data_IF_404166567186
#
_entry.id   IF_404166567186
#
_cell.length_a   1.000
_cell.length_b   1.000
_cell.length_c   1.000
_cell.angle_alpha   90.00
_cell.angle_beta   90.00
_cell.angle_gamma   90.00
#
_symmetry.space_group_name_H-M   'P 1'
#
loop_
_entity.id
_entity.type
_entity.pdbx_description
1 polymer ?
#
# COMPACT_ATOMS: atom_id res chain seq x y z
N UNK A 1 21.17 -7.75 22.81
CA UNK A 1 20.46 -7.80 22.08
C UNK A 1 21.09 -7.84 20.56
N UNK A 2 20.90 -9.39 20.03
CA UNK A 2 21.33 -9.24 18.61
C UNK A 2 20.35 -7.98 17.77
N UNK A 3 21.31 -7.91 16.59
CA UNK A 3 20.94 -6.81 15.77
C UNK A 3 19.71 -6.98 14.83
N UNK A 4 18.82 -6.14 14.74
CA UNK A 4 17.48 -6.52 14.21
C UNK A 4 18.58 -6.15 12.14
N UNK A 5 18.07 -7.22 11.64
CA UNK A 5 18.34 -7.42 10.31
C UNK A 5 17.47 -7.04 9.28
N UNK A 6 16.79 -6.34 8.68
CA UNK A 6 16.02 -5.51 7.62
C UNK A 6 15.92 -6.98 6.74
N UNK A 7 15.14 -8.28 7.15
CA UNK A 7 15.31 -9.42 6.31
C UNK A 7 13.93 -9.38 5.10
N UNK A 8 13.90 -9.96 4.60
CA UNK A 8 12.57 -10.28 3.67
C UNK A 8 11.35 -10.90 4.44
N UNK A 9 11.81 -12.05 5.46
CA UNK A 9 10.60 -12.50 6.53
C UNK A 9 10.23 -11.34 7.40
N UNK A 10 11.37 -10.34 7.88
CA UNK A 10 10.74 -9.46 8.97
C UNK A 10 9.94 -8.40 8.11
N UNK A 11 10.24 -7.97 6.84
CA UNK A 11 9.23 -7.17 6.18
C UNK A 11 7.65 -7.46 6.15
N UNK A 12 7.77 -8.95 5.32
CA UNK A 12 6.42 -9.73 5.28
C UNK A 12 5.65 -8.89 7.05
N UNK A 13 6.81 -9.57 8.04
CA UNK A 13 6.04 -9.81 9.30
C UNK A 13 5.43 -8.15 9.60
N UNK A 14 6.03 -7.55 9.15
CA UNK A 14 6.08 -5.30 9.72
C UNK A 14 4.49 -5.04 8.83
N UNK A 15 4.52 -5.83 7.29
CA UNK A 15 3.46 -5.26 6.79
C UNK A 15 2.26 -6.32 6.89
N UNK A 16 1.86 -6.92 7.60
CA UNK A 16 0.57 -7.95 7.16
C UNK A 16 -0.38 -6.89 8.39
N UNK A 17 0.21 -6.86 9.47
CA UNK A 17 -0.64 -5.97 10.17
C UNK A 17 -1.40 -4.65 9.81
N UNK A 18 -0.39 -3.95 9.35
CA UNK A 18 -0.82 -2.74 8.45
C UNK A 18 -1.91 -3.02 7.47
N UNK A 19 -1.80 -3.86 6.44
CA UNK A 19 -2.58 -4.30 5.67
C UNK A 19 -4.06 -4.86 5.82
N UNK A 20 -4.03 -5.69 7.08
CA UNK A 20 -5.47 -6.07 7.74
C UNK A 20 -5.87 -4.64 8.26
N UNK A 21 -5.00 -4.30 8.96
CA UNK A 21 -5.49 -2.56 9.74
C UNK A 21 -6.64 -1.76 8.46
N UNK A 22 -5.93 -1.05 7.02
CA UNK A 22 -5.84 -0.41 6.43
C UNK A 22 -7.20 -1.28 5.72
N UNK A 23 -6.51 -2.36 5.00
CA UNK A 23 -7.62 -3.50 4.67
C UNK A 23 -8.68 -3.33 4.95
N UNK A 24 -8.87 -4.30 6.50
CA UNK A 24 -10.38 -3.84 7.06
C UNK A 24 -11.31 -2.48 7.17
N UNK A 25 -10.79 -0.98 7.56
CA UNK A 25 -10.96 0.21 7.43
C UNK A 25 -11.58 0.41 6.42
N UNK A 26 -11.07 -0.04 4.81
CA UNK A 26 -11.47 0.00 3.78
C UNK A 26 -12.72 -0.53 3.17
N UNK A 27 -13.18 -1.53 4.08
CA UNK A 27 -14.56 -2.46 3.46
C UNK A 27 -15.18 -1.75 4.64
N UNK A 28 -15.01 -1.45 5.81
CA UNK A 28 -15.79 -1.61 6.50
C UNK A 28 -16.53 -0.14 6.82
N UNK A 29 -15.14 1.18 6.61
CA UNK A 29 -15.26 2.20 6.75
C UNK A 29 -14.74 3.03 5.11
N UNK A 30 -15.84 2.82 4.15
CA UNK A 30 -15.03 3.47 3.20
C UNK A 30 -15.59 4.77 2.80
N UNK A 31 -16.47 5.28 3.00
CA UNK A 31 -17.19 6.43 3.26
C UNK A 31 -15.94 7.44 3.69
N UNK A 32 -15.24 6.90 5.16
CA UNK A 32 -14.37 7.63 5.42
C UNK A 32 -13.25 7.97 4.44
N UNK A 33 -12.90 7.04 3.95
CA UNK A 33 -11.56 6.89 3.39
C UNK A 33 -11.97 7.95 1.94
N UNK A 34 -13.16 7.87 1.28
CA UNK A 34 -13.61 8.67 0.39
C UNK A 34 -13.52 9.90 0.81
N UNK A 35 -14.14 10.25 1.64
CA UNK A 35 -13.74 11.78 1.85
C UNK A 35 -12.54 12.54 2.69
N UNK A 36 -11.57 11.63 2.72
CA UNK A 36 -10.51 12.18 2.89
C UNK A 36 -9.83 12.28 1.90
N UNK A 37 -10.18 11.23 0.57
CA UNK A 37 -9.27 11.25 -0.68
C UNK A 37 -9.97 12.18 -1.18
N UNK A 38 -11.09 12.55 -1.44
CA UNK A 38 -11.72 14.07 -1.41
C UNK A 38 -11.26 14.81 -1.39
N UNK A 39 -11.00 14.85 -0.47
CA UNK A 39 -10.19 16.31 1.00
C UNK A 39 -8.62 16.70 0.28
N UNK A 40 -7.92 15.84 0.17
CA UNK A 40 -6.33 15.32 -0.46
C UNK A 40 -6.95 15.83 -1.92
N UNK A 41 -7.70 15.89 -2.73
CA UNK A 41 -7.91 15.98 -3.96
C UNK A 41 -7.85 17.19 -4.01
N UNK A 42 -8.63 17.79 -3.29
CA UNK A 42 -9.16 19.38 -2.95
C UNK A 42 -8.02 20.46 -3.06
N UNK A 43 -7.03 19.83 -2.33
CA UNK A 43 -5.80 20.49 -2.28
C UNK A 43 -4.92 21.00 -3.41
N UNK A 44 -5.12 20.03 -4.20
CA UNK A 44 -4.50 20.21 -5.55
C UNK A 44 -3.36 19.18 -5.36
N UNK A 45 -1.57 19.80 -5.83
CA UNK A 45 -0.33 19.19 -5.49
C UNK A 45 -0.30 18.55 -4.22
N UNK A 46 -0.21 19.79 -3.30
CA UNK A 46 -0.34 19.52 -1.60
C UNK A 46 -0.91 18.14 -1.37
N UNK A 47 -2.27 18.15 -1.51
CA UNK A 47 -2.50 16.72 -0.90
C UNK A 47 -2.52 15.53 -1.76
N UNK A 48 -1.67 15.30 -3.39
CA UNK A 48 -0.96 14.47 -3.51
C UNK A 48 0.20 14.39 -3.28
N UNK A 49 1.20 14.98 -2.69
CA UNK A 49 2.30 15.27 -1.91
C UNK A 49 2.24 14.37 -0.22
N UNK A 50 0.96 14.78 0.65
CA UNK A 50 0.90 14.69 2.05
C UNK A 50 0.05 13.06 1.60
N UNK A 51 -0.52 12.34 0.67
CA UNK A 51 -1.20 11.38 0.55
C UNK A 51 0.09 10.28 0.22
N UNK A 52 0.98 10.60 -0.83
CA UNK A 52 2.29 10.20 -0.90
C UNK A 52 2.96 9.56 -0.10
N UNK A 53 3.52 10.56 0.89
CA UNK A 53 4.79 10.42 1.40
C UNK A 53 4.03 9.64 3.03
N UNK A 54 2.38 9.80 3.38
CA UNK A 54 1.99 9.24 4.39
C UNK A 54 1.87 7.92 4.32
N UNK A 55 1.00 7.84 3.08
CA UNK A 55 0.56 6.27 2.92
C UNK A 55 0.94 5.58 2.01
N UNK A 56 2.35 5.87 0.94
CA UNK A 56 3.06 4.90 0.05
C UNK A 56 3.98 4.47 0.04
N UNK A 57 5.14 5.64 0.33
CA UNK A 57 6.49 5.72 0.40
C UNK A 57 6.65 4.64 1.38
N UNK A 58 6.99 4.48 2.42
CA UNK A 58 7.36 3.87 3.66
C UNK A 58 7.45 2.37 3.19
N UNK A 59 6.04 1.80 3.14
CA UNK A 59 5.91 0.42 2.32
C UNK A 59 6.16 0.05 1.25
N UNK A 60 6.35 1.06 -0.13
CA UNK A 60 7.12 1.27 -1.09
C UNK A 60 8.63 0.22 -0.62
N UNK A 61 9.30 1.52 0.32
CA UNK A 61 10.64 1.60 -0.04
C UNK A 61 10.96 0.46 0.86
N UNK A 62 10.22 0.14 2.08
CA UNK A 62 10.42 -1.55 2.48
C UNK A 62 10.64 -2.47 1.96
N UNK A 63 9.72 -2.56 1.06
CA UNK A 63 9.61 -3.70 -0.05
C UNK A 63 10.91 -3.80 -1.15
N UNK A 64 10.92 -2.45 -1.77
CA UNK A 64 12.15 -2.80 -2.99
C UNK A 64 13.46 -2.48 -2.33
N UNK A 65 13.90 -2.10 -1.07
CA UNK A 65 15.03 -1.68 -0.70
C UNK A 65 15.11 -3.60 -0.22
N UNK A 66 14.00 -3.84 0.64
CA UNK A 66 14.79 -5.30 1.63
C UNK A 66 13.99 -6.65 1.63
N UNK A 67 12.97 -6.89 0.40
CA UNK A 67 12.19 -7.68 0.46
C UNK A 67 12.14 -8.10 -1.51
N UNK A 68 13.17 -8.80 -2.16
CA UNK A 68 13.67 -8.88 -3.38
C UNK A 68 13.53 -10.20 -3.61
N UNK A 69 12.47 -11.09 -3.08
CA UNK A 69 12.02 -12.39 -3.50
C UNK A 69 11.08 -12.64 -5.01
N UNK A 70 11.88 -13.48 -5.95
CA UNK A 70 11.86 -13.20 -7.04
C UNK A 70 10.92 -14.84 -7.34
N UNK A 71 10.93 -15.61 -6.66
CA UNK A 71 10.28 -17.29 -6.27
C UNK A 71 9.07 -17.47 -5.85
N UNK A 72 8.36 -18.05 -5.97
CA UNK A 72 7.28 -18.75 -4.71
C UNK A 72 6.38 -17.77 -4.88
N UNK A 73 5.12 -17.69 -3.99
CA UNK A 73 4.01 -17.07 -3.60
C UNK A 73 4.31 -15.44 -2.82
N UNK A 74 5.91 -15.49 -2.18
CA UNK A 74 6.17 -14.46 -1.49
C UNK A 74 6.33 -13.25 -2.70
N UNK A 75 6.77 -13.43 -4.04
CA UNK A 75 7.14 -12.92 -5.27
C UNK A 75 5.56 -11.86 -5.60
N UNK A 76 4.49 -11.95 -4.89
CA UNK A 76 3.12 -11.20 -4.92
C UNK A 76 3.99 -10.08 -4.14
N UNK A 77 4.36 -10.01 -3.01
CA UNK A 77 4.69 -8.72 -2.14
C UNK A 77 5.69 -7.67 -3.03
N UNK A 78 6.77 -8.57 -3.55
CA UNK A 78 7.88 -7.65 -4.21
C UNK A 78 7.11 -7.15 -5.41
N UNK A 79 6.52 -8.14 -6.46
CA UNK A 79 5.75 -7.16 -7.74
C UNK A 79 4.66 -5.69 -7.24
N UNK A 80 3.95 -6.19 -6.02
CA UNK A 80 3.23 -4.74 -5.24
C UNK A 80 4.00 -3.94 -5.09
N UNK A 81 5.11 -3.98 -4.09
CA UNK A 81 6.14 -2.94 -3.69
C UNK A 81 6.44 -2.38 -4.91
N UNK A 82 7.06 -3.10 -6.57
CA UNK A 82 7.42 -2.17 -7.17
C UNK A 82 6.19 -1.03 -7.91
N UNK A 83 5.30 -2.24 -8.17
CA UNK A 83 4.16 -1.37 -8.47
C UNK A 83 3.80 0.28 -8.06
N UNK A 84 3.97 -0.01 -6.36
CA UNK A 84 3.92 0.84 -5.84
C UNK A 84 4.77 2.19 -6.11
N UNK A 85 6.49 1.73 -6.07
CA UNK A 85 7.22 2.66 -6.34
C UNK A 85 6.90 3.22 -7.45
N UNK A 86 6.54 2.58 -8.23
CA UNK A 86 6.29 3.29 -9.88
C UNK A 86 4.96 4.12 -9.75
N UNK A 87 4.34 3.60 -8.92
CA UNK A 87 2.85 4.75 -9.13
C UNK A 87 3.06 5.97 -8.07
N UNK A 88 4.29 5.85 -7.06
CA UNK A 88 5.26 7.40 -6.63
C UNK A 88 5.38 7.95 -7.45
N UNK A 89 6.50 7.49 -8.32
CA UNK A 89 7.29 7.93 -9.10
C UNK A 89 6.40 8.68 -10.18
N UNK A 90 5.88 7.89 -10.76
CA UNK A 90 4.50 8.64 -12.02
C UNK A 90 3.94 9.59 -11.55
N UNK A 91 3.53 9.44 -10.05
CA UNK A 91 2.86 10.52 -9.54
C UNK A 91 3.25 11.90 -9.17
N UNK A 92 4.68 11.78 -8.88
CA UNK A 92 5.33 13.11 -7.97
C UNK A 92 5.85 13.54 -9.51
N UNK A 93 6.71 12.99 -10.42
CA UNK A 93 6.99 13.33 -11.83
C UNK A 93 6.16 13.92 -12.74
N UNK A 94 4.89 13.52 -12.57
CA UNK A 94 3.54 13.71 -13.36
C UNK A 94 2.36 13.68 -12.24
N UNK A 95 2.52 15.12 -11.64
CA UNK A 95 1.05 15.28 -10.72
C UNK A 95 -0.32 14.95 -11.38
N UNK A 96 -0.47 15.22 -12.70
CA UNK A 96 -1.78 15.23 -13.78
C UNK A 96 -2.33 13.71 -13.21
N UNK A 97 -1.49 12.72 -13.10
CA UNK A 97 -2.11 11.66 -12.94
C UNK A 97 -1.62 11.10 -11.71
N UNK A 98 -1.13 11.69 -10.48
CA UNK A 98 -1.92 11.52 -9.35
C UNK A 98 -3.04 11.94 -8.97
N UNK A 99 -3.13 12.98 -9.22
CA UNK A 99 -4.61 13.92 -9.18
C UNK A 99 -5.75 13.28 -9.69
N UNK A 100 -5.53 12.70 -10.55
CA UNK A 100 -6.30 11.59 -11.54
C UNK A 100 -6.87 11.20 -10.56
N UNK A 101 -6.02 10.18 -10.22
CA UNK A 101 -6.10 8.79 -9.44
C UNK A 101 -7.27 9.30 -7.90
N UNK A 102 -6.73 10.50 -7.16
CA UNK A 102 -7.56 10.75 -6.27
C UNK A 102 -8.83 11.60 -6.43
N UNK A 103 -8.61 11.47 -7.21
CA UNK A 103 -10.41 12.38 -8.27
C UNK A 103 -11.52 10.75 -7.79
N UNK A 104 -10.64 9.86 -8.28
CA UNK A 104 -11.52 8.42 -8.47
C UNK A 104 -12.55 8.35 -7.32
N UNK A 105 -11.79 9.01 -5.84
CA UNK A 105 -12.59 8.90 -4.98
C UNK A 105 -14.04 9.36 -4.92
N UNK A 106 -14.79 10.13 -6.11
CA UNK A 106 -15.87 11.35 -6.32
C UNK A 106 -16.60 10.13 -7.07
N UNK A 107 -16.00 8.85 -7.39
CA UNK A 107 -16.67 7.69 -8.31
C UNK A 107 -17.60 6.90 -6.81
N UNK A 108 -17.43 7.02 -5.69
CA UNK A 108 -18.42 6.28 -4.87
C UNK A 108 -17.22 4.99 -4.25
N UNK A 109 -18.28 4.07 -3.50
CA UNK A 109 -17.33 3.53 -2.08
C UNK A 109 -16.72 2.34 -2.50
N UNK A 110 -17.43 1.86 -3.79
CA UNK A 110 -16.61 0.45 -3.98
C UNK A 110 -15.32 0.12 -4.21
N UNK A 111 -14.21 1.21 -5.00
CA UNK A 111 -12.96 1.44 -5.32
C UNK A 111 -12.16 1.27 -3.81
N UNK A 112 -13.02 2.12 -2.90
CA UNK A 112 -11.96 1.59 -1.49
C UNK A 112 -12.72 0.46 -1.18
N UNK A 113 -13.66 -0.20 -1.11
CA UNK A 113 -13.80 -2.05 -1.01
C UNK A 113 -13.01 -2.70 -1.24
N UNK A 114 -12.60 -2.48 -2.99
CA UNK A 114 -11.93 -3.36 -3.67
C UNK A 114 -10.37 -3.45 -3.39
N UNK A 115 -9.96 -2.21 -2.62
CA UNK A 115 -8.90 -1.82 -2.60
C UNK A 115 -8.58 -2.56 -1.25
N UNK A 116 -9.49 -2.34 -0.33
CA UNK A 116 -9.67 -3.36 1.05
C UNK A 116 -9.35 -5.07 0.98
N UNK A 117 -10.26 -5.30 0.24
CA UNK A 117 -10.09 -6.38 -0.13
C UNK A 117 -8.60 -7.34 -0.25
N UNK A 118 -8.44 -6.37 -1.82
CA UNK A 118 -6.59 -6.65 -1.94
C UNK A 118 -6.04 -6.60 -0.76
N UNK A 119 -5.61 -5.54 -0.10
CA UNK A 119 -4.84 -5.35 1.21
C UNK A 119 -5.49 -6.47 1.69
N UNK A 120 -6.25 -6.87 2.39
CA UNK A 120 -6.26 -8.16 3.06
C UNK A 120 -6.48 -9.38 2.64
N UNK A 121 -6.00 -9.45 1.51
CA UNK A 121 -5.23 -11.27 0.45
C UNK A 121 -3.70 -10.94 0.39
N UNK A 122 -3.21 -9.31 0.24
CA UNK A 122 -1.93 -9.90 0.49
C UNK A 122 -1.05 -9.91 2.22
N UNK A 123 -1.69 -9.78 2.92
CA UNK A 123 -1.67 -9.54 4.53
C UNK A 123 -2.31 -11.08 4.35
N UNK A 124 -3.21 -11.89 4.46
CA UNK A 124 -3.12 -13.27 4.69
C UNK A 124 -2.12 -14.09 3.53
N UNK A 125 -2.12 -13.86 2.72
CA UNK A 125 -0.80 -14.66 1.51
C UNK A 125 0.85 -14.09 2.64
N UNK A 126 1.02 -13.26 3.04
CA UNK A 126 2.40 -12.80 3.73
C UNK A 126 2.34 -13.85 4.98
N UNK A 127 1.16 -13.30 5.70
CA UNK A 127 0.84 -14.58 6.99
C UNK A 127 0.93 -15.90 6.58
N UNK A 128 0.54 -16.54 5.82
CA UNK A 128 0.80 -17.82 5.26
C UNK A 128 1.87 -18.35 4.93
N UNK A 129 2.80 -17.11 4.17
CA UNK A 129 3.84 -17.55 3.80
C UNK A 129 5.11 -17.59 5.01
N UNK A 130 4.65 -16.82 5.60
CA UNK A 130 5.56 -16.42 7.07
C UNK A 130 5.15 -17.82 8.03
N UNK A 131 4.17 -18.10 8.01
CA UNK A 131 4.07 -19.57 8.64
C UNK A 131 4.47 -20.69 8.33
N UNK A 132 4.61 -20.92 7.10
CA UNK A 132 4.94 -22.19 6.13
C UNK A 132 6.87 -22.29 6.25
N UNK A 133 6.98 -21.31 6.10
CA UNK A 133 8.99 -20.56 6.29
C UNK A 133 9.26 -20.74 7.42
N UNK A 134 8.39 -20.95 8.93
CA UNK A 134 8.93 -21.43 9.93
C UNK A 134 8.91 -22.86 10.62
#
# INVERSE_FOLDING_TARGET
MPPVSLTAPFVQALLVLPFFVMGLSHIVQPAMWREYFLGLHAQGPPGLVTRTFSLELWSALLIVTFHQVWGGPAVVLTLYGHALMTKIILSMLAPRLGLRSLALAGKGDNGFRAGGVMLMALGALDLWVLIRAA
#
